data_IF_148889788406
#
_entry.id   IF_148889788406
#
_cell.length_a   1.000
_cell.length_b   1.000
_cell.length_c   1.000
_cell.angle_alpha   90.00
_cell.angle_beta   90.00
_cell.angle_gamma   90.00
#
_symmetry.space_group_name_H-M   'P 1'
#
loop_
_entity.id
_entity.type
_entity.pdbx_description
1 polymer ?
#
# COMPACT_ATOMS: atom_id res chain seq x y z
N UNK A 1 -43.28 12.48 -22.86
CA UNK A 1 -43.67 12.96 -22.12
C UNK A 1 -44.67 12.39 -21.47
N UNK A 2 -44.63 13.30 -20.11
CA UNK A 2 -45.07 12.66 -18.56
C UNK A 2 -46.36 11.87 -18.81
N UNK A 3 -47.10 10.59 -18.36
CA UNK A 3 -48.02 10.00 -18.65
C UNK A 3 -48.97 10.69 -17.58
N UNK A 4 -49.06 11.49 -17.08
CA UNK A 4 -49.96 12.27 -16.57
C UNK A 4 -49.81 13.95 -15.82
N UNK A 5 -50.28 14.53 -15.86
CA UNK A 5 -50.49 15.72 -16.06
C UNK A 5 -49.86 16.89 -14.97
N UNK A 6 -50.10 15.85 -13.57
CA UNK A 6 -50.25 16.57 -12.53
C UNK A 6 -48.39 15.84 -11.72
N UNK A 7 -47.40 15.29 -12.66
CA UNK A 7 -46.54 14.80 -12.27
C UNK A 7 -45.51 15.56 -13.20
N UNK A 8 -44.57 16.03 -12.67
CA UNK A 8 -42.83 17.09 -12.95
C UNK A 8 -41.97 15.98 -13.00
N UNK A 9 -41.06 15.73 -14.13
CA UNK A 9 -40.20 14.81 -14.19
C UNK A 9 -38.63 16.07 -13.91
N UNK A 10 -38.32 15.03 -13.42
CA UNK A 10 -36.95 15.22 -12.29
C UNK A 10 -35.18 14.37 -12.44
N UNK A 11 -35.95 13.32 -13.55
CA UNK A 11 -34.89 12.70 -14.11
C UNK A 11 -33.59 13.57 -14.66
N UNK A 12 -32.38 13.20 -14.37
CA UNK A 12 -30.87 13.66 -14.49
C UNK A 12 -30.64 13.40 -16.02
N UNK A 13 -30.36 14.25 -16.71
CA UNK A 13 -30.66 14.05 -18.59
C UNK A 13 -29.46 13.17 -18.50
N UNK A 14 -29.47 12.10 -19.16
CA UNK A 14 -28.58 10.96 -19.57
C UNK A 14 -27.16 11.47 -19.61
N UNK A 15 -26.95 12.24 -20.37
CA UNK A 15 -25.64 13.05 -20.95
C UNK A 15 -25.17 14.05 -19.92
N UNK A 16 -25.87 14.33 -19.01
CA UNK A 16 -25.19 15.16 -17.80
C UNK A 16 -24.80 14.34 -16.49
N UNK A 17 -25.63 13.17 -16.49
CA UNK A 17 -25.51 12.10 -16.02
C UNK A 17 -24.02 11.60 -15.68
N UNK A 18 -23.62 11.05 -17.52
CA UNK A 18 -22.56 10.70 -17.41
C UNK A 18 -21.41 11.59 -17.30
N UNK A 19 -21.55 12.78 -18.00
CA UNK A 19 -20.17 14.18 -17.42
C UNK A 19 -19.89 14.42 -16.57
N UNK A 20 -20.81 14.29 -15.34
CA UNK A 20 -20.70 14.42 -14.23
C UNK A 20 -19.88 13.34 -13.56
N UNK A 21 -20.47 12.03 -13.72
CA UNK A 21 -19.47 10.57 -13.30
C UNK A 21 -17.99 10.69 -13.64
N UNK A 22 -18.00 11.16 -14.68
CA UNK A 22 -16.01 11.29 -15.34
C UNK A 22 -15.51 12.78 -14.99
N UNK A 23 -16.15 13.66 -14.35
CA UNK A 23 -15.49 15.18 -14.62
C UNK A 23 -14.47 15.54 -13.47
N UNK A 24 -14.62 14.73 -12.19
CA UNK A 24 -13.39 14.59 -10.96
C UNK A 24 -12.59 13.20 -10.57
N UNK A 25 -12.24 12.57 -11.46
CA UNK A 25 -11.75 11.34 -11.72
C UNK A 25 -10.73 11.54 -13.13
N UNK A 26 -9.31 11.25 -12.88
CA UNK A 26 -8.15 11.39 -13.38
C UNK A 26 -7.95 9.97 -14.44
N UNK A 27 -7.45 10.71 -15.23
CA UNK A 27 -7.17 9.46 -16.16
C UNK A 27 -6.45 8.06 -16.11
N UNK A 28 -5.75 8.27 -15.10
CA UNK A 28 -4.63 7.48 -13.99
C UNK A 28 -5.80 6.11 -13.15
N UNK A 29 -6.41 7.61 -12.32
CA UNK A 29 -7.35 6.62 -11.52
C UNK A 29 -8.52 5.91 -11.93
N UNK A 30 -8.87 5.95 -13.81
CA UNK A 30 -9.99 5.60 -14.05
C UNK A 30 -9.13 4.56 -14.75
N UNK A 31 -7.97 4.02 -15.19
CA UNK A 31 -7.12 3.08 -15.67
C UNK A 31 -6.72 2.19 -14.44
N UNK A 32 -6.56 2.79 -13.35
CA UNK A 32 -6.37 2.24 -11.83
C UNK A 32 -7.72 1.02 -11.42
N UNK A 33 -8.32 1.61 -11.70
CA UNK A 33 -10.17 1.26 -11.33
C UNK A 33 -10.57 -0.02 -12.60
N UNK A 34 -9.86 -0.44 -13.43
CA UNK A 34 -9.76 -1.18 -14.42
C UNK A 34 -8.94 -2.10 -13.89
N UNK A 35 -7.64 -1.76 -13.65
CA UNK A 35 -6.84 -2.87 -13.15
C UNK A 35 -6.93 -3.60 -11.40
N UNK A 36 -7.91 -3.16 -10.72
CA UNK A 36 -8.28 -3.32 -10.14
C UNK A 36 -9.59 -4.35 -9.94
N UNK A 37 -10.80 -3.92 -11.07
CA UNK A 37 -11.31 -5.14 -11.64
C UNK A 37 -10.78 -6.76 -12.29
N UNK A 38 -9.48 -6.37 -12.22
CA UNK A 38 -8.92 -7.46 -13.25
C UNK A 38 -8.23 -8.48 -12.12
N UNK A 39 -7.78 -7.54 -11.13
CA UNK A 39 -6.88 -8.28 -10.01
C UNK A 39 -8.16 -9.30 -9.42
N UNK A 40 -9.14 -8.30 -9.41
CA UNK A 40 -10.22 -8.86 -8.29
C UNK A 40 -11.04 -10.62 -9.11
N UNK A 41 -10.70 -10.11 -10.94
CA UNK A 41 -10.96 -11.38 -11.67
C UNK A 41 -10.34 -13.04 -11.78
N UNK A 42 -8.25 -12.00 -11.62
CA UNK A 42 -7.49 -12.88 -11.10
C UNK A 42 -7.77 -14.07 -9.88
N UNK A 43 -8.05 -13.40 -8.76
CA UNK A 43 -8.06 -13.97 -7.21
C UNK A 43 -8.78 -14.83 -7.36
N UNK A 44 -10.12 -14.47 -7.83
CA UNK A 44 -11.82 -15.19 -7.97
C UNK A 44 -11.69 -15.80 -8.56
N UNK A 45 -10.10 -16.41 -9.66
CA UNK A 45 -9.95 -17.97 -10.42
C UNK A 45 -8.48 -18.61 -9.94
N UNK A 46 -7.97 -17.86 -9.46
CA UNK A 46 -7.20 -18.47 -8.65
C UNK A 46 -7.56 -19.55 -7.52
N UNK A 47 -6.77 -20.40 -7.79
CA UNK A 47 -6.67 -21.78 -6.57
C UNK A 47 -6.60 -21.61 -5.35
N UNK A 48 -5.36 -20.40 -5.34
CA UNK A 48 -4.33 -19.77 -4.08
C UNK A 48 -4.41 -18.31 -4.25
N UNK A 49 -5.00 -17.34 -3.74
CA UNK A 49 -5.05 -15.78 -3.64
C UNK A 49 -3.91 -15.40 -3.28
N UNK A 50 -2.75 -15.99 -2.52
CA UNK A 50 -1.82 -15.58 -2.08
C UNK A 50 -0.58 -16.47 -3.01
N UNK A 51 -0.68 -16.81 -3.77
CA UNK A 51 0.08 -17.39 -4.83
C UNK A 51 -0.33 -17.12 -6.58
N UNK A 52 -0.49 -15.45 -7.47
CA UNK A 52 -0.75 -15.43 -8.06
C UNK A 52 0.17 -15.71 -9.89
N UNK A 53 1.45 -16.50 -9.91
CA UNK A 53 2.02 -16.86 -10.56
C UNK A 53 1.15 -17.88 -11.72
N UNK A 54 1.69 -16.97 -12.83
CA UNK A 54 1.12 -17.58 -14.65
C UNK A 54 -0.43 -16.45 -14.59
N UNK A 55 -0.50 -15.58 -13.29
CA UNK A 55 -2.00 -14.97 -13.84
C UNK A 55 -0.80 -13.83 -14.35
N UNK A 56 -1.72 -13.04 -15.38
CA UNK A 56 -1.32 -11.83 -16.32
C UNK A 56 -2.32 -10.84 -16.70
N UNK A 57 -2.13 -9.55 -16.87
CA UNK A 57 -2.60 -8.17 -17.21
C UNK A 57 -2.30 -7.46 -17.80
N UNK A 58 -2.59 -7.50 -19.39
CA UNK A 58 -1.66 -6.56 -20.43
C UNK A 58 -2.38 -5.34 -20.79
N UNK A 59 -1.61 -4.18 -20.49
CA UNK A 59 -3.00 -3.00 -20.98
C UNK A 59 -1.47 -2.06 -22.06
N UNK A 60 -1.96 -1.55 -23.40
CA UNK A 60 -1.70 -1.32 -24.18
C UNK A 60 -1.96 0.26 -24.10
N UNK A 61 -1.48 1.71 -23.91
CA UNK A 61 -1.60 2.98 -24.40
C UNK A 61 -1.42 2.99 -25.77
N UNK A 62 -2.51 2.79 -27.08
CA UNK A 62 -2.01 2.82 -28.29
C UNK A 62 -2.04 4.54 -29.02
N UNK A 63 -1.78 5.21 -30.03
CA UNK A 63 -1.78 6.39 -30.23
C UNK A 63 -3.49 6.52 -29.97
N UNK A 64 -4.61 5.56 -30.59
CA UNK A 64 -5.92 6.06 -31.25
C UNK A 64 -6.42 4.93 -30.15
N UNK A 65 -6.10 4.59 -29.49
CA UNK A 65 -6.76 3.19 -28.66
C UNK A 65 -5.99 2.84 -27.42
N UNK A 66 -6.87 2.02 -26.27
CA UNK A 66 -6.64 1.81 -25.20
C UNK A 66 -6.93 0.31 -25.45
N UNK A 67 -6.10 -0.73 -24.18
CA UNK A 67 -6.81 -1.85 -24.21
C UNK A 67 -6.16 -1.99 -23.10
N UNK A 68 -7.17 -3.04 -22.49
CA UNK A 68 -6.68 -4.01 -20.70
C UNK A 68 -7.06 -5.45 -21.28
N UNK A 69 -6.31 -6.85 -21.03
CA UNK A 69 -6.93 -7.86 -20.67
C UNK A 69 -6.32 -8.52 -19.78
N UNK A 70 -6.75 -9.36 -19.27
CA UNK A 70 -6.31 -10.15 -18.33
C UNK A 70 -7.20 -11.64 -18.47
N UNK A 71 -6.40 -12.76 -18.25
CA UNK A 71 -6.65 -13.95 -17.91
C UNK A 71 -7.29 -14.80 -16.55
N UNK A 72 -8.08 -14.12 -15.96
CA UNK A 72 -8.93 -14.02 -14.84
C UNK A 72 -9.85 -14.86 -15.18
N UNK A 73 -10.74 -15.00 -14.35
CA UNK A 73 -12.01 -15.42 -13.87
C UNK A 73 -13.11 -15.60 -15.56
N UNK A 74 -13.04 -14.12 -15.80
CA UNK A 74 -13.63 -13.24 -16.70
C UNK A 74 -14.83 -12.83 -16.04
N UNK A 75 -15.98 -12.61 -16.66
CA UNK A 75 -17.40 -12.02 -16.50
C UNK A 75 -18.84 -13.35 -17.28
N UNK A 76 -19.67 -13.48 -16.54
CA UNK A 76 -20.68 -14.36 -16.66
C UNK A 76 -21.57 -13.41 -17.64
N UNK A 77 -22.24 -14.21 -18.53
CA UNK A 77 -23.28 -13.32 -19.37
C UNK A 77 -24.51 -12.67 -18.20
N UNK A 78 -24.85 -13.55 -17.39
CA UNK A 78 -25.95 -12.89 -16.67
C UNK A 78 -25.61 -11.98 -15.52
N UNK A 79 -24.35 -12.22 -14.86
CA UNK A 79 -23.49 -10.66 -14.62
C UNK A 79 -23.66 -9.35 -15.64
N UNK A 80 -22.96 -9.63 -16.37
CA UNK A 80 -23.24 -8.72 -17.48
C UNK A 80 -24.51 -7.88 -17.42
N UNK A 81 -25.76 -8.95 -17.68
CA UNK A 81 -26.61 -8.76 -17.79
C UNK A 81 -27.61 -7.84 -16.70
N UNK A 82 -27.16 -8.50 -15.13
CA UNK A 82 -27.90 -8.06 -14.28
C UNK A 82 -27.15 -6.39 -13.10
N UNK A 83 -25.90 -6.84 -13.48
CA UNK A 83 -25.71 -5.71 -12.81
C UNK A 83 -23.79 -5.20 -13.05
N UNK A 84 -23.23 -5.29 -13.66
CA UNK A 84 -21.65 -5.47 -14.13
C UNK A 84 -21.56 -3.94 -14.67
N UNK A 85 -23.08 -3.88 -15.72
CA UNK A 85 -23.49 -2.54 -16.55
C UNK A 85 -24.18 -1.20 -15.79
N UNK A 86 -24.84 -2.26 -14.46
CA UNK A 86 -25.81 -0.67 -14.08
C UNK A 86 -24.91 0.07 -13.11
N UNK A 87 -25.55 1.25 -13.13
CA UNK A 87 -24.80 2.87 -12.77
C UNK A 87 -25.36 2.72 -11.31
N UNK A 88 -24.55 2.20 -10.31
CA UNK A 88 -24.31 2.08 -9.03
C UNK A 88 -24.94 0.66 -8.26
N UNK A 89 -25.18 0.00 -7.51
CA UNK A 89 -24.83 -1.13 -7.13
C UNK A 89 -26.86 -1.59 -6.89
N UNK A 90 -27.01 -2.60 -7.35
CA UNK A 90 -28.23 -3.25 -7.23
C UNK A 90 -28.63 -3.72 -5.65
N UNK A 91 -29.72 -3.28 -5.04
CA UNK A 91 -29.72 -4.44 -3.43
C UNK A 91 -29.43 -5.54 -3.56
N UNK A 92 -29.24 -6.49 -4.41
CA UNK A 92 -29.25 -8.01 -4.77
C UNK A 92 -27.92 -8.25 -5.37
N UNK A 93 -26.91 -7.44 -4.88
CA UNK A 93 -25.53 -8.07 -5.58
C UNK A 93 -24.84 -8.93 -4.54
N UNK A 94 -24.55 -10.08 -5.19
CA UNK A 94 -23.97 -10.96 -4.41
C UNK A 94 -22.05 -10.78 -4.83
N UNK A 95 -21.29 -10.25 -3.06
CA UNK A 95 -20.18 -9.85 -3.62
C UNK A 95 -18.88 -10.40 -3.91
N UNK A 96 -17.94 -10.17 -4.38
CA UNK A 96 -16.94 -11.56 -4.84
C UNK A 96 -16.17 -10.58 -3.35
N UNK A 97 -15.69 -11.81 -2.82
CA UNK A 97 -15.22 -11.52 -1.66
C UNK A 97 -13.75 -11.39 -1.50
N UNK A 98 -13.70 -10.00 -0.70
CA UNK A 98 -11.74 -9.30 -0.76
C UNK A 98 -12.04 -8.79 -2.20
N UNK A 99 -12.86 -8.10 -2.79
CA UNK A 99 -12.88 -7.37 -3.99
C UNK A 99 -12.58 -5.70 -3.63
N UNK A 100 -11.52 -5.45 -4.26
CA UNK A 100 -11.15 -3.92 -4.49
C UNK A 100 -12.34 -3.02 -4.45
N UNK A 101 -13.00 -3.31 -5.56
CA UNK A 101 -14.40 -2.52 -6.18
C UNK A 101 -15.28 -2.41 -5.56
N UNK A 102 -15.18 -1.31 -5.01
CA UNK A 102 -16.86 -0.85 -3.78
C UNK A 102 -18.03 -0.88 -4.20
N UNK A 103 -17.88 0.73 -5.75
CA UNK A 103 -19.36 1.46 -6.04
C UNK A 103 -19.71 0.87 -7.13
N UNK A 104 -18.90 -0.10 -7.74
CA UNK A 104 -19.64 -0.69 -8.69
C UNK A 104 -20.19 0.38 -10.08
N UNK A 105 -19.63 1.51 -10.13
CA UNK A 105 -19.24 2.85 -11.21
C UNK A 105 -17.79 2.45 -11.49
N UNK A 106 -16.79 1.89 -11.05
CA UNK A 106 -15.08 2.35 -11.51
C UNK A 106 -15.05 2.15 -12.95
N UNK A 107 -15.34 0.75 -13.39
CA UNK A 107 -15.43 0.39 -15.01
C UNK A 107 -15.65 1.15 -15.94
N UNK A 108 -17.16 1.88 -15.51
CA UNK A 108 -18.17 2.88 -16.31
C UNK A 108 -17.39 4.08 -16.29
N UNK A 109 -16.75 4.49 -15.27
CA UNK A 109 -16.36 6.14 -14.96
C UNK A 109 -14.79 5.93 -16.01
N UNK A 110 -14.28 4.45 -15.97
CA UNK A 110 -13.07 4.33 -16.71
C UNK A 110 -13.10 4.51 -18.46
N UNK A 111 -14.14 3.95 -18.39
CA UNK A 111 -15.28 3.23 -20.05
C UNK A 111 -15.75 4.60 -21.05
N UNK A 112 -16.13 5.86 -20.20
CA UNK A 112 -16.50 7.01 -21.00
C UNK A 112 -15.16 8.13 -20.52
N UNK A 113 -14.50 7.83 -19.21
CA UNK A 113 -13.15 8.92 -19.86
C UNK A 113 -12.59 8.66 -21.11
N UNK A 114 -12.41 7.46 -21.40
CA UNK A 114 -10.79 7.26 -22.05
C UNK A 114 -11.48 7.35 -23.38
N UNK A 115 -12.47 6.87 -23.89
CA UNK A 115 -13.02 7.04 -25.14
C UNK A 115 -14.53 6.70 -25.70
N UNK A 116 -14.99 6.38 -26.55
CA UNK A 116 -16.45 7.13 -27.64
C UNK A 116 -16.63 5.33 -27.86
N UNK A 117 -15.47 4.51 -28.08
CA UNK A 117 -15.80 2.98 -28.86
C UNK A 117 -15.38 2.27 -28.12
N UNK A 118 -16.25 1.23 -27.61
CA UNK A 118 -15.67 0.27 -26.21
C UNK A 118 -16.14 -0.99 -27.03
N UNK A 119 -15.25 -2.05 -26.85
CA UNK A 119 -15.69 -2.97 -27.38
C UNK A 119 -14.91 -4.62 -25.94
N UNK A 120 -15.87 -5.28 -25.36
CA UNK A 120 -15.84 -5.80 -24.03
C UNK A 120 -15.88 -7.30 -24.30
N UNK A 121 -14.88 -7.68 -24.14
CA UNK A 121 -15.07 -9.37 -24.40
C UNK A 121 -14.80 -10.07 -23.27
N UNK A 122 -15.68 -11.37 -23.03
CA UNK A 122 -15.67 -11.59 -21.69
C UNK A 122 -15.44 -13.25 -22.03
N UNK A 123 -14.38 -13.98 -21.87
CA UNK A 123 -15.06 -15.63 -21.51
C UNK A 123 -14.58 -15.96 -20.10
N UNK A 124 -15.74 -16.67 -19.78
CA UNK A 124 -15.96 -16.91 -18.16
C UNK A 124 -16.06 -18.58 -17.90
N UNK A 125 -15.79 -19.26 -16.80
CA UNK A 125 -16.14 -20.64 -16.83
C UNK A 125 -17.58 -21.15 -17.74
N UNK A 126 -18.79 -20.77 -17.67
CA UNK A 126 -19.80 -20.84 -18.00
C UNK A 126 -20.53 -19.96 -19.20
N UNK A 127 -19.88 -19.26 -19.61
CA UNK A 127 -20.38 -18.44 -20.88
C UNK A 127 -19.47 -17.34 -21.61
N UNK A 128 -19.84 -17.01 -22.13
CA UNK A 128 -18.73 -16.49 -23.17
C UNK A 128 -19.96 -14.84 -24.07
N UNK A 129 -18.91 -13.36 -24.14
CA UNK A 129 -20.08 -12.83 -24.78
C UNK A 129 -18.91 -11.74 -25.60
N UNK A 130 -19.68 -10.87 -26.32
CA UNK A 130 -18.94 -9.69 -27.22
C UNK A 130 -20.13 -8.68 -27.04
N UNK A 131 -19.58 -7.68 -26.38
CA UNK A 131 -20.74 -5.96 -26.20
C UNK A 131 -19.61 -4.84 -26.85
N UNK A 132 -20.42 -4.18 -28.09
CA UNK A 132 -19.84 -3.23 -28.40
C UNK A 132 -20.39 -1.72 -27.87
N UNK A 133 -19.77 -1.16 -27.55
CA UNK A 133 -20.96 0.34 -26.87
C UNK A 133 -20.42 1.84 -27.78
N UNK A 134 -21.24 2.39 -28.80
CA UNK A 134 -20.90 3.94 -28.70
C UNK A 134 -21.62 4.69 -28.50
N UNK A 135 -20.20 5.64 -27.28
CA UNK A 135 -20.94 6.55 -26.31
C UNK A 135 -22.04 7.07 -26.84
N UNK A 136 -21.43 7.92 -27.93
CA UNK A 136 -22.46 9.39 -28.29
C UNK A 136 -23.56 8.76 -28.91
N UNK A 137 -23.72 7.38 -29.42
CA UNK A 137 -24.97 6.68 -29.86
C UNK A 137 -25.86 6.35 -29.07
N UNK A 138 -25.65 5.76 -28.03
CA UNK A 138 -26.24 5.84 -26.78
C UNK A 138 -26.23 6.55 -26.32
N UNK A 139 -25.73 7.97 -25.91
CA UNK A 139 -26.26 9.29 -26.01
C UNK A 139 -27.22 9.65 -26.32
N UNK A 140 -27.61 9.36 -27.68
CA UNK A 140 -28.34 9.81 -28.37
C UNK A 140 -30.29 9.34 -27.86
N UNK A 141 -30.00 8.28 -27.67
CA UNK A 141 -31.31 8.00 -26.87
C UNK A 141 -31.25 7.65 -25.39
N UNK A 142 -32.24 8.79 -24.90
CA UNK A 142 -32.69 9.44 -24.16
C UNK A 142 -33.39 8.10 -22.82
N UNK A 143 -34.04 7.36 -23.54
CA UNK A 143 -35.18 6.81 -22.51
C UNK A 143 -34.09 5.10 -22.20
N UNK A 144 -33.45 4.77 -23.07
CA UNK A 144 -32.83 3.39 -22.87
C UNK A 144 -31.57 3.32 -22.26
N UNK A 145 -31.51 2.53 -21.24
CA UNK A 145 -30.48 2.35 -20.70
C UNK A 145 -29.80 0.75 -20.94
N UNK A 146 -29.69 0.26 -21.80
CA UNK A 146 -28.88 -1.05 -22.32
C UNK A 146 -28.13 -0.94 -23.37
N UNK A 147 -27.78 -1.82 -23.12
CA UNK A 147 -26.74 -2.17 -24.39
C UNK A 147 -26.98 -4.18 -24.59
N UNK A 148 -26.82 -4.34 -25.86
CA UNK A 148 -26.96 -5.63 -26.59
C UNK A 148 -25.60 -6.53 -26.64
N UNK A 149 -25.75 -7.51 -26.38
CA UNK A 149 -24.68 -8.43 -26.79
C UNK A 149 -24.66 -8.60 -28.30
N UNK A 150 -23.12 -8.58 -29.00
CA UNK A 150 -23.28 -8.34 -30.53
C UNK A 150 -23.67 -9.70 -30.98
N UNK A 151 -24.12 -10.10 -32.07
CA UNK A 151 -25.00 -10.61 -32.68
C UNK A 151 -24.28 -11.91 -32.77
N UNK A 152 -24.64 -12.89 -32.61
CA UNK A 152 -23.58 -14.37 -32.58
C UNK A 152 -22.80 -14.60 -31.65
N UNK A 153 -22.46 -13.18 -30.57
CA UNK A 153 -20.91 -14.16 -29.86
C UNK A 153 -21.45 -14.33 -28.34
N UNK A 154 -22.92 -14.66 -28.33
CA UNK A 154 -23.20 -14.81 -26.56
C UNK A 154 -23.50 -16.17 -26.27
N UNK A 155 -22.87 -17.45 -25.81
CA UNK A 155 -22.94 -18.37 -25.84
C UNK A 155 -23.09 -18.59 -24.40
N UNK A 156 -24.10 -19.01 -23.67
CA UNK A 156 -24.15 -19.64 -22.42
C UNK A 156 -24.20 -21.02 -22.04
N UNK A 157 -24.22 -21.86 -20.56
CA UNK A 157 -24.48 -23.28 -20.31
C UNK A 157 -22.50 -23.95 -21.52
N UNK A 158 -21.76 -23.21 -21.56
CA UNK A 158 -20.51 -23.45 -21.58
C UNK A 158 -19.79 -23.79 -21.04
N UNK A 159 -19.00 -24.96 -21.45
CA UNK A 159 -17.85 -25.50 -20.25
C UNK A 159 -16.30 -24.90 -20.86
N UNK A 160 -15.61 -23.55 -20.35
CA UNK A 160 -14.76 -22.97 -20.96
C UNK A 160 -13.71 -23.63 -19.77
N UNK A 161 -12.34 -23.96 -20.41
CA UNK A 161 -11.25 -24.46 -19.45
C UNK A 161 -10.69 -23.36 -18.90
N UNK A 162 -10.06 -23.05 -17.88
CA UNK A 162 -9.42 -21.95 -17.15
C UNK A 162 -8.31 -21.23 -17.79
N UNK A 163 -7.79 -22.13 -19.30
CA UNK A 163 -6.64 -21.72 -19.75
C UNK A 163 -7.51 -20.70 -20.54
N UNK A 164 -8.86 -20.38 -21.15
CA UNK A 164 -9.55 -19.41 -22.20
C UNK A 164 -10.37 -18.40 -21.49
N UNK A 165 -10.42 -18.81 -20.02
CA UNK A 165 -10.88 -17.46 -19.56
C UNK A 165 -10.15 -16.28 -19.33
N UNK A 166 -11.00 -15.22 -19.30
CA UNK A 166 -10.41 -13.86 -19.42
C UNK A 166 -11.31 -12.78 -19.74
N UNK A 167 -10.82 -11.60 -19.93
CA UNK A 167 -11.62 -10.13 -19.96
C UNK A 167 -10.47 -9.58 -20.57
N UNK A 168 -11.65 -8.68 -21.63
CA UNK A 168 -10.59 -7.91 -22.37
C UNK A 168 -11.33 -6.71 -22.81
N UNK A 169 -10.73 -5.59 -22.67
CA UNK A 169 -11.88 -4.92 -22.60
C UNK A 169 -10.81 -3.82 -23.91
N UNK A 170 -11.29 -3.19 -25.05
CA UNK A 170 -10.30 -2.28 -25.87
C UNK A 170 -11.54 -0.94 -26.23
N UNK A 171 -11.02 -0.10 -26.10
CA UNK A 171 -11.39 1.77 -26.26
C UNK A 171 -10.36 1.96 -27.64
N UNK A 172 -11.34 2.53 -28.58
CA UNK A 172 -11.10 3.84 -29.51
C UNK A 172 -12.05 4.68 -30.08
N UNK A 173 -11.56 5.62 -30.41
CA UNK A 173 -11.73 7.07 -30.89
C UNK A 173 -11.84 7.62 -29.18
N UNK A 174 -10.33 7.97 -28.94
CA UNK A 174 -9.90 8.59 -27.80
C UNK A 174 -10.57 9.91 -26.93
N UNK A 175 -10.60 10.01 -25.92
CA UNK A 175 -10.93 11.42 -25.59
C UNK A 175 -9.57 11.94 -25.89
N UNK A 176 -9.65 13.68 -26.07
CA UNK A 176 -8.68 14.41 -26.22
C UNK A 176 -7.47 14.30 -25.07
N UNK A 177 -8.20 13.95 -24.25
CA UNK A 177 -7.37 13.94 -22.96
C UNK A 177 -6.68 12.59 -22.84
N UNK A 178 -7.03 11.36 -23.31
CA UNK A 178 -6.73 10.04 -23.49
C UNK A 178 -5.68 10.34 -24.89
N UNK A 179 -5.88 10.90 -25.66
CA UNK A 179 -5.07 10.90 -26.68
C UNK A 179 -3.45 11.62 -26.51
N UNK A 180 -3.99 13.26 -25.95
CA UNK A 180 -2.42 14.06 -25.43
C UNK A 180 -1.87 12.70 -24.44
N UNK A 181 -2.31 11.92 -23.13
CA UNK A 181 -1.87 10.98 -22.48
C UNK A 181 -0.86 10.27 -22.64
N UNK A 182 -1.05 9.53 -23.48
CA UNK A 182 -1.24 8.50 -24.29
C UNK A 182 0.11 8.98 -25.30
N UNK A 183 0.23 9.72 -25.60
CA UNK A 183 1.68 10.05 -25.94
C UNK A 183 2.52 10.78 -25.49
N UNK A 184 2.24 10.68 -24.47
CA UNK A 184 3.02 11.56 -23.05
C UNK A 184 3.99 10.21 -22.44
N UNK A 185 5.25 10.42 -22.30
CA UNK A 185 5.81 9.41 -21.38
C UNK A 185 5.72 10.00 -20.26
N UNK A 186 5.57 10.86 -19.58
CA UNK A 186 5.89 11.27 -18.62
C UNK A 186 4.71 10.75 -17.48
N UNK A 187 3.07 11.04 -18.55
CA UNK A 187 2.18 9.63 -18.02
C UNK A 187 2.21 8.58 -17.62
N UNK A 188 2.60 7.96 -18.88
CA UNK A 188 3.15 6.27 -18.76
C UNK A 188 3.71 5.92 -17.54
N UNK A 189 5.32 7.05 -17.35
CA UNK A 189 5.82 6.73 -16.26
C UNK A 189 5.41 6.52 -14.75
N UNK A 190 4.53 8.28 -14.62
CA UNK A 190 3.40 8.53 -13.50
C UNK A 190 2.86 7.36 -13.38
N UNK A 191 1.57 6.52 -14.13
CA UNK A 191 1.15 5.59 -14.04
C UNK A 191 1.45 4.32 -13.85
N UNK A 192 2.96 3.76 -14.21
CA UNK A 192 3.29 2.57 -14.14
C UNK A 192 3.51 2.57 -12.63
N UNK A 193 4.34 3.99 -12.45
CA UNK A 193 4.72 4.10 -10.59
C UNK A 193 3.80 3.84 -10.33
N UNK A 194 2.40 4.35 -9.79
CA UNK A 194 1.38 4.33 -9.14
C UNK A 194 0.61 2.85 -9.06
N UNK A 195 0.48 2.11 -10.80
CA UNK A 195 -0.20 0.52 -10.83
C UNK A 195 1.12 -0.29 -9.69
N UNK A 196 2.53 0.17 -10.10
CA UNK A 196 3.25 -0.73 -9.13
C UNK A 196 3.43 -0.58 -7.69
N UNK A 197 2.73 0.93 -7.04
CA UNK A 197 3.01 0.98 -5.70
C UNK A 197 1.29 0.58 -5.45
N UNK A 198 0.11 0.28 -5.97
CA UNK A 198 -1.09 0.08 -5.34
C UNK A 198 -0.98 -1.85 -5.65
N UNK A 199 -0.50 -1.89 -6.32
CA UNK A 199 -0.60 -3.91 -7.04
C UNK A 199 0.82 -4.54 -6.07
N UNK A 200 1.73 -3.88 -5.23
CA UNK A 200 3.00 -4.00 -4.84
C UNK A 200 2.82 -5.64 -4.40
N UNK A 201 1.67 -5.76 -3.44
CA UNK A 201 1.62 -6.89 -2.94
C UNK A 201 1.34 -8.25 -3.79
N UNK A 202 0.09 -8.02 -4.99
CA UNK A 202 -0.01 -8.84 -5.91
C UNK A 202 1.06 -9.37 -6.65
N UNK A 203 2.18 -7.99 -6.96
CA UNK A 203 3.02 -8.23 -7.82
C UNK A 203 4.17 -9.40 -7.24
N UNK A 204 4.54 -9.07 -5.76
CA UNK A 204 5.10 -10.01 -5.01
C UNK A 204 4.55 -11.25 -4.84
N UNK A 205 2.95 -11.35 -5.05
CA UNK A 205 2.39 -12.71 -4.96
C UNK A 205 2.64 -13.81 -6.63
N UNK A 206 3.13 -12.78 -7.11
CA UNK A 206 3.91 -13.24 -8.68
C UNK A 206 3.06 -12.99 -9.66
N UNK A 207 1.66 -12.10 -9.76
CA UNK A 207 1.23 -11.25 -10.46
C UNK A 207 1.92 -10.53 -11.65
N UNK A 208 1.87 -11.18 -12.89
CA UNK A 208 2.41 -9.93 -14.26
C UNK A 208 1.77 -9.16 -14.51
N UNK A 209 1.84 -8.01 -14.14
CA UNK A 209 0.98 -6.59 -14.94
C UNK A 209 2.20 -6.03 -16.26
N UNK A 210 1.78 -5.62 -16.88
CA UNK A 210 2.93 -4.82 -18.28
C UNK A 210 1.90 -3.58 -19.09
N UNK A 211 2.41 -2.86 -19.08
CA UNK A 211 1.72 -1.60 -19.76
C UNK A 211 3.09 -1.23 -20.97
N UNK A 212 2.42 -1.19 -21.47
CA UNK A 212 2.83 -1.29 -23.17
C UNK A 212 3.86 -2.64 -23.43
N UNK A 213 5.20 -2.50 -23.31
CA UNK A 213 6.17 -3.48 -23.88
C UNK A 213 7.16 -3.70 -22.14
N UNK A 214 6.60 -2.81 -21.20
CA UNK A 214 7.40 -2.83 -19.57
C UNK A 214 6.41 -3.81 -18.41
N UNK A 215 7.06 -4.74 -18.70
CA UNK A 215 6.60 -5.56 -17.04
C UNK A 215 6.77 -4.88 -15.93
N UNK A 216 6.07 -4.55 -15.33
CA UNK A 216 6.28 -4.11 -13.99
C UNK A 216 6.68 -4.24 -12.99
N UNK A 217 7.85 -4.25 -11.90
CA UNK A 217 8.49 -4.89 -10.87
C UNK A 217 8.33 -3.86 -9.59
N UNK A 218 8.24 -4.33 -7.95
CA UNK A 218 8.19 -3.73 -7.92
C UNK A 218 9.60 -3.86 -6.29
N UNK A 219 9.74 -3.16 -5.69
CA UNK A 219 10.59 -3.38 -4.68
C UNK A 219 10.34 -4.66 -3.42
N UNK A 220 10.96 -5.32 -3.66
CA UNK A 220 10.53 -6.24 -2.42
C UNK A 220 10.07 -5.83 -0.85
N UNK A 221 8.60 -6.55 -0.91
CA UNK A 221 8.73 -6.36 0.80
C UNK A 221 8.78 -7.30 1.27
N UNK A 222 10.13 -7.01 2.18
CA UNK A 222 10.50 -8.20 3.42
C UNK A 222 10.77 -7.73 4.56
N UNK A 223 11.21 -8.30 5.48
CA UNK A 223 11.42 -8.89 6.91
C UNK A 223 12.33 -9.88 7.34
N UNK A 224 13.02 -9.16 8.22
CA UNK A 224 13.76 -10.30 8.64
C UNK A 224 13.01 -11.23 9.70
N UNK A 225 12.98 -13.00 9.26
CA UNK A 225 12.71 -14.14 10.20
C UNK A 225 13.69 -15.10 10.37
N UNK A 226 14.15 -14.90 11.25
CA UNK A 226 15.14 -16.04 11.52
C UNK A 226 14.67 -16.90 12.94
N UNK A 227 15.82 -17.68 13.29
CA UNK A 227 16.31 -18.26 14.55
C UNK A 227 16.43 -16.94 15.67
N UNK A 228 17.65 -16.02 15.02
CA UNK A 228 17.64 -14.65 16.41
C UNK A 228 16.63 -13.76 16.49
N UNK A 229 15.85 -13.47 15.33
CA UNK A 229 15.05 -12.33 14.72
C UNK A 229 13.31 -12.89 14.70
N UNK A 230 12.26 -12.66 15.60
CA UNK A 230 11.08 -13.02 14.91
C UNK A 230 10.72 -11.94 14.97
N UNK A 231 9.50 -11.65 13.76
CA UNK A 231 8.96 -10.38 13.88
C UNK A 231 7.50 -10.51 14.45
N UNK A 232 6.91 -9.28 14.97
CA UNK A 232 5.99 -9.48 16.02
C UNK A 232 4.90 -9.87 15.49
N UNK A 233 3.39 -10.78 15.00
CA UNK A 233 2.78 -10.86 14.68
C UNK A 233 1.29 -10.49 15.39
N UNK A 234 0.48 -10.13 15.20
CA UNK A 234 -1.22 -9.84 15.51
C UNK A 234 -2.44 -10.19 14.63
N UNK A 235 -3.11 -10.58 14.91
CA UNK A 235 -4.23 -10.67 14.07
C UNK A 235 -5.67 -10.68 14.52
N UNK A 236 -6.52 -10.31 13.95
CA UNK A 236 -8.06 -10.16 14.42
C UNK A 236 -8.94 -11.14 13.77
N UNK A 237 -9.72 -11.75 13.67
CA UNK A 237 -10.28 -12.55 12.71
C UNK A 237 -11.76 -12.48 13.24
N UNK A 238 -12.66 -11.89 12.29
CA UNK A 238 -14.06 -11.28 12.24
C UNK A 238 -14.65 -11.89 10.87
N UNK A 239 -16.36 -12.44 11.46
CA UNK A 239 -16.85 -13.00 10.06
C UNK A 239 -16.79 -12.40 9.35
N UNK A 240 -16.72 -11.02 9.10
CA UNK A 240 -16.70 -10.14 7.29
C UNK A 240 -15.68 -9.42 6.98
N UNK A 241 -14.65 -9.51 8.37
CA UNK A 241 -13.64 -8.71 8.17
C UNK A 241 -12.17 -9.50 9.44
N UNK A 242 -11.38 -9.01 8.87
CA UNK A 242 -10.04 -9.63 9.30
C UNK A 242 -8.65 -8.60 9.41
N UNK A 243 -7.88 -8.59 10.18
CA UNK A 243 -6.40 -7.74 9.94
C UNK A 243 -5.61 -8.69 10.82
N UNK A 244 -4.40 -8.64 9.58
CA UNK A 244 -3.13 -9.17 10.47
C UNK A 244 -1.81 -7.98 10.18
N UNK A 245 -1.61 -7.67 11.20
CA UNK A 245 -0.20 -6.78 11.68
C UNK A 245 1.13 -7.76 12.05
N UNK A 246 2.03 -7.36 10.70
CA UNK A 246 3.20 -7.78 11.22
C UNK A 246 4.26 -6.50 11.40
N UNK A 247 5.05 -6.52 12.13
CA UNK A 247 6.57 -5.58 12.95
C UNK A 247 7.98 -6.16 13.17
N UNK A 248 8.65 -5.88 12.66
CA UNK A 248 9.89 -6.31 12.43
C UNK A 248 10.76 -4.97 12.01
N UNK A 249 12.27 -5.68 11.64
CA UNK A 249 12.97 -5.18 11.03
C UNK A 249 13.27 -5.54 9.65
N UNK A 250 13.99 -4.87 8.72
CA UNK A 250 14.55 -5.36 7.18
C UNK A 250 16.09 -4.53 7.08
N UNK A 251 16.65 -4.82 5.81
CA UNK A 251 17.80 -3.85 5.43
C UNK A 251 17.60 -2.30 5.81
N UNK A 252 18.77 -1.66 5.73
CA UNK A 252 18.79 -0.34 6.44
C UNK A 252 18.85 0.49 4.61
N UNK A 253 17.18 0.69 4.60
CA UNK A 253 17.44 1.59 4.28
C UNK A 253 16.41 2.91 4.17
N UNK A 254 16.26 3.77 4.21
CA UNK A 254 15.66 4.87 4.58
C UNK A 254 14.21 5.22 4.05
N UNK A 255 14.30 5.17 2.23
CA UNK A 255 13.49 4.91 1.67
C UNK A 255 12.32 4.10 1.85
N UNK A 256 12.64 3.23 2.36
CA UNK A 256 11.63 1.39 2.51
C UNK A 256 11.28 1.53 3.96
N UNK A 257 11.79 1.87 5.08
CA UNK A 257 11.00 2.29 6.74
C UNK A 257 9.79 3.04 6.35
N UNK A 258 8.92 2.36 7.16
CA UNK A 258 7.85 2.96 8.11
C UNK A 258 6.88 1.62 7.92
N UNK A 259 5.76 2.46 8.22
CA UNK A 259 4.26 1.50 7.63
C UNK A 259 3.75 0.68 6.64
N UNK A 260 3.36 0.44 6.19
CA UNK A 260 2.38 -0.40 4.83
C UNK A 260 1.46 -1.12 5.14
N UNK A 261 0.23 -0.38 4.65
CA UNK A 261 -1.54 -0.76 4.97
C UNK A 261 -1.96 -1.11 3.21
N UNK A 262 -2.41 -2.35 3.50
CA UNK A 262 -3.15 -2.72 2.58
C UNK A 262 -4.47 -3.19 2.58
N UNK A 263 -5.33 -2.88 2.02
CA UNK A 263 -6.74 -3.09 2.14
C UNK A 263 -7.27 -4.11 0.68
N UNK A 264 -7.76 -5.53 1.23
CA UNK A 264 -7.68 -6.69 -0.16
C UNK A 264 -7.23 -6.44 -1.31
N UNK A 265 -5.29 -6.38 -0.71
CA UNK A 265 -4.22 -6.34 -1.31
C UNK A 265 -3.75 -5.25 -1.74
N UNK A 266 -4.87 -4.45 -2.13
CA UNK A 266 -4.10 -2.59 -2.47
C UNK A 266 -3.59 -1.94 -1.51
N UNK A 267 -2.28 -1.82 -2.26
CA UNK A 267 -1.14 -0.55 -1.35
C UNK A 267 -1.91 0.46 -0.67
N UNK A 268 -2.49 0.82 0.08
CA UNK A 268 -3.33 1.79 0.57
C UNK A 268 -1.81 2.94 1.33
N UNK A 269 -1.12 2.98 1.72
CA UNK A 269 -0.11 3.89 2.56
C UNK A 269 1.37 2.57 2.22
N UNK A 270 2.25 3.21 2.04
CA UNK A 270 3.54 2.99 1.97
C UNK A 270 4.46 3.94 2.46
N UNK A 271 5.57 3.24 3.17
CA UNK A 271 6.42 3.35 3.68
C UNK A 271 6.35 4.91 4.35
N UNK A 272 4.91 5.11 5.44
CA UNK A 272 4.54 6.11 6.22
C UNK A 272 5.29 6.11 7.50
N UNK A 273 5.04 7.24 7.89
CA UNK A 273 6.50 7.93 8.58
C UNK A 273 5.74 9.33 9.81
N UNK A 274 4.55 9.11 9.12
CA UNK A 274 3.58 10.38 9.84
C UNK A 274 2.58 9.22 10.94
N UNK A 275 1.57 10.65 11.39
CA UNK A 275 0.78 10.30 12.50
C UNK A 275 0.17 9.95 11.97
N UNK A 276 -0.26 9.87 10.50
CA UNK A 276 -1.60 8.91 9.73
C UNK A 276 -1.18 7.33 10.31
N UNK A 277 -0.13 6.55 11.10
CA UNK A 277 0.02 5.51 11.34
C UNK A 277 1.00 6.10 12.95
N UNK A 278 1.52 5.85 13.15
CA UNK A 278 2.06 5.88 14.26
C UNK A 278 3.07 7.00 15.22
N UNK A 279 3.63 7.85 14.23
CA UNK A 279 4.86 8.66 14.35
C UNK A 279 4.15 10.09 15.06
N UNK A 280 3.85 9.81 15.95
CA UNK A 280 3.40 11.59 16.63
C UNK A 280 4.23 12.44 17.11
N UNK A 281 5.58 11.78 17.54
CA UNK A 281 6.29 12.64 18.56
C UNK A 281 6.00 12.76 20.34
N UNK A 282 6.01 13.00 20.91
CA UNK A 282 6.12 13.43 22.58
C UNK A 282 5.14 14.39 22.93
N UNK A 283 4.31 14.94 21.86
CA UNK A 283 2.63 15.42 22.23
C UNK A 283 1.13 14.77 21.59
N UNK A 284 1.97 13.95 20.82
CA UNK A 284 0.60 12.55 20.57
C UNK A 284 0.94 11.40 21.20
N UNK A 285 -0.74 10.30 20.58
CA UNK A 285 -0.47 8.88 21.68
C UNK A 285 0.60 8.00 20.98
N UNK A 286 1.33 8.03 20.22
CA UNK A 286 2.00 7.16 19.43
C UNK A 286 3.35 7.13 20.15
N UNK A 287 4.08 7.10 18.69
CA UNK A 287 5.77 6.57 19.17
C UNK A 287 6.68 7.75 18.58
N UNK A 288 7.94 8.47 19.04
CA UNK A 288 8.53 9.43 18.54
C UNK A 288 8.46 9.73 17.49
N UNK A 289 9.13 10.94 16.84
CA UNK A 289 9.39 11.16 15.49
C UNK A 289 9.79 10.31 14.76
N UNK A 290 9.73 9.90 13.51
CA UNK A 290 10.33 9.25 12.88
C UNK A 290 11.84 9.97 12.41
N UNK A 291 13.18 8.92 12.64
CA UNK A 291 14.71 9.55 12.54
C UNK A 291 15.28 8.39 12.26
N UNK A 292 16.53 9.11 11.58
CA UNK A 292 18.05 8.01 11.34
C UNK A 292 17.98 6.46 12.02
N UNK A 293 17.81 6.51 13.06
CA UNK A 293 17.56 4.95 14.11
C UNK A 293 16.91 4.21 13.87
N UNK A 294 15.61 4.61 13.43
CA UNK A 294 14.31 4.10 13.14
C UNK A 294 14.76 3.23 11.35
N UNK A 295 14.75 3.35 10.40
CA UNK A 295 15.38 2.89 9.00
C UNK A 295 15.22 1.39 9.01
N UNK A 296 15.21 0.68 9.59
CA UNK A 296 15.25 -0.65 9.49
C UNK A 296 14.02 -1.02 10.06
N UNK A 297 13.14 -0.16 10.75
CA UNK A 297 11.82 -0.23 10.97
C UNK A 297 10.53 -0.95 9.58
N UNK A 298 10.20 -2.17 9.76
CA UNK A 298 9.38 -2.58 8.70
C UNK A 298 7.98 -2.66 9.64
N UNK A 299 7.12 -2.10 9.20
CA UNK A 299 5.55 -2.56 9.40
C UNK A 299 4.56 -2.73 8.60
N UNK A 300 3.66 -3.96 8.53
CA UNK A 300 2.76 -4.33 7.28
C UNK A 300 1.95 -4.13 7.94
N UNK A 301 0.50 -3.46 7.71
CA UNK A 301 -1.24 -4.30 7.93
C UNK A 301 -1.82 -4.06 6.94
N UNK A 302 -2.45 -5.40 6.93
CA UNK A 302 -3.43 -6.35 5.96
C UNK A 302 -4.83 -6.15 6.48
N UNK A 303 -5.29 -5.71 6.19
CA UNK A 303 -7.50 -5.37 6.03
C UNK A 303 -7.76 -6.47 5.03
N UNK A 304 -8.67 -6.90 5.21
CA UNK A 304 -9.17 -7.72 4.33
C UNK A 304 -10.53 -7.76 4.74
N UNK A 305 -11.73 -7.69 3.93
CA UNK A 305 -12.83 -7.34 4.04
C UNK A 305 -14.09 -8.29 2.82
N UNK A 306 -15.11 -8.70 3.13
CA UNK A 306 -15.60 -9.71 2.00
C UNK A 306 -16.25 -8.22 1.52
N UNK A 307 -16.80 -7.46 2.10
CA UNK A 307 -17.60 -6.15 1.62
C UNK A 307 -16.32 -5.27 1.91
N UNK A 308 -16.04 -4.30 0.70
CA UNK A 308 -14.77 -3.22 1.05
C UNK A 308 -15.42 -1.90 1.66
N UNK A 309 -16.89 -1.85 2.04
CA UNK A 309 -17.32 -0.76 2.64
C UNK A 309 -16.63 -0.85 4.28
N UNK A 310 -16.55 -2.25 4.86
CA UNK A 310 -15.87 -2.26 6.51
C UNK A 310 -14.48 -1.80 6.38
N UNK A 311 -13.51 -1.50 4.96
CA UNK A 311 -12.55 -1.55 5.18
C UNK A 311 -12.06 0.01 5.18
N UNK A 312 -11.33 0.22 6.43
CA UNK A 312 -10.82 1.66 7.05
C UNK A 312 -10.31 2.50 6.44
N UNK A 313 -10.23 2.44 5.05
CA UNK A 313 -9.70 3.56 3.58
C UNK A 313 -10.92 4.46 3.81
N UNK A 314 -9.86 5.92 2.78
CA UNK A 314 -10.90 6.89 2.78
C UNK A 314 -11.87 6.01 1.40
N UNK A 315 -12.80 7.43 0.90
CA UNK A 315 -13.20 6.61 -0.46
C UNK A 315 -12.43 7.13 -2.02
N UNK A 316 -11.11 8.07 -1.67
CA UNK A 316 -10.57 7.44 -2.50
C UNK A 316 -9.17 6.72 -3.00
N UNK A 317 -9.24 5.55 -1.91
CA UNK A 317 -8.30 4.65 -1.34
C UNK A 317 -6.69 5.24 -1.51
N UNK A 318 -6.81 6.43 -0.85
CA UNK A 318 -5.34 6.93 -0.53
C UNK A 318 -4.72 7.02 0.49
N UNK A 319 -6.00 6.81 1.84
CA UNK A 319 -5.04 7.15 3.15
C UNK A 319 -6.40 6.22 3.78
N UNK A 320 -6.03 6.14 5.06
CA UNK A 320 -6.57 5.78 6.20
C UNK A 320 -7.71 6.62 6.32
N UNK A 321 -9.33 5.90 7.32
CA UNK A 321 -9.91 6.74 8.04
C UNK A 321 -9.44 6.99 9.70
N UNK A 322 -9.40 7.75 9.25
CA UNK A 322 -8.68 8.34 11.04
C UNK A 322 -9.96 8.15 12.25
N UNK A 323 -11.05 8.38 11.84
CA UNK A 323 -12.14 8.36 12.53
C UNK A 323 -12.98 7.03 12.67
N UNK A 324 -12.42 6.15 11.95
CA UNK A 324 -12.89 4.98 11.83
C UNK A 324 -12.66 3.81 13.24
N UNK A 325 -13.24 3.61 14.20
CA UNK A 325 -13.03 2.93 15.36
C UNK A 325 -11.93 1.50 15.12
N UNK A 326 -12.36 0.82 14.22
CA UNK A 326 -11.76 -0.22 13.68
C UNK A 326 -10.28 0.24 13.33
N UNK A 327 -10.20 1.63 12.55
CA UNK A 327 -8.74 1.66 12.13
C UNK A 327 -8.16 2.49 13.77
N UNK A 328 -8.65 2.47 14.75
CA UNK A 328 -8.44 3.59 15.94
C UNK A 328 -7.67 2.26 16.72
N UNK A 329 -8.39 1.19 16.50
CA UNK A 329 -8.14 0.12 17.46
C UNK A 329 -6.79 -0.75 17.05
N UNK A 330 -7.28 -0.79 15.34
CA UNK A 330 -5.48 -1.17 15.12
C UNK A 330 -4.31 -0.78 15.26
N UNK A 331 -4.45 0.58 14.94
CA UNK A 331 -3.35 1.42 15.59
C UNK A 331 -2.95 1.13 16.77
N UNK A 332 -3.40 1.11 17.76
CA UNK A 332 -3.18 0.89 19.21
C UNK A 332 -2.18 -0.22 19.39
N UNK A 333 -2.72 -0.93 18.54
CA UNK A 333 -1.14 -2.59 18.04
C UNK A 333 -0.25 -2.10 17.32
N UNK A 334 -0.65 -1.22 16.41
CA UNK A 334 0.98 -0.62 15.51
C UNK A 334 1.76 0.08 16.51
N UNK A 335 1.14 0.83 17.32
CA UNK A 335 1.74 1.54 18.76
C UNK A 335 2.56 0.07 19.45
N UNK A 336 2.17 -0.75 20.08
CA UNK A 336 2.73 -1.67 20.85
C UNK A 336 3.73 -2.25 20.28
N UNK A 337 3.49 -2.36 19.31
CA UNK A 337 4.10 -3.47 17.68
C UNK A 337 5.67 -2.55 17.82
N UNK A 338 5.29 -1.40 17.14
CA UNK A 338 6.73 -0.74 16.93
C UNK A 338 7.30 -0.45 18.23
N UNK A 339 6.97 0.02 19.63
CA UNK A 339 7.69 0.19 20.70
C UNK A 339 8.30 -0.72 20.90
N UNK A 340 8.22 -2.37 20.74
CA UNK A 340 9.32 -3.22 20.93
C UNK A 340 10.46 -3.86 20.00
N UNK A 341 10.27 -2.96 18.59
CA UNK A 341 10.99 -3.05 17.10
C UNK A 341 12.00 -1.97 18.02
N UNK A 342 11.39 -0.83 18.68
CA UNK A 342 12.36 0.22 18.61
C UNK A 342 13.26 0.06 19.90
N UNK A 343 13.27 -0.98 21.11
CA UNK A 343 13.67 -1.82 21.95
C UNK A 343 14.73 -2.25 21.53
N UNK A 344 14.79 -3.13 20.79
CA UNK A 344 16.08 -3.66 19.12
C UNK A 344 17.14 -2.93 19.02
N UNK A 345 16.25 -1.87 18.33
CA UNK A 345 17.26 -0.63 17.56
C UNK A 345 17.85 0.47 18.80
N UNK A 346 17.09 0.84 19.83
CA UNK A 346 18.36 1.89 20.75
C UNK A 346 18.89 1.08 21.67
N UNK A 347 18.39 -0.36 21.79
CA UNK A 347 19.90 -1.33 22.27
C UNK A 347 20.91 -1.37 20.93
N UNK A 348 20.66 -1.47 19.51
CA UNK A 348 21.72 -1.49 18.93
C UNK A 348 22.52 -0.47 19.22
N UNK A 349 21.51 1.17 18.80
CA UNK A 349 22.50 2.00 19.12
C UNK A 349 23.49 2.59 20.29
N UNK A 350 22.87 1.91 21.18
CA UNK A 350 23.45 2.34 22.70
C UNK A 350 24.87 0.98 22.85
N UNK A 351 24.84 0.01 22.19
CA UNK A 351 25.97 -0.87 21.97
C UNK A 351 26.98 -0.10 21.07
N UNK A 352 26.64 0.63 19.83
CA UNK A 352 28.15 1.48 19.41
C UNK A 352 28.33 2.65 19.74
N UNK A 353 27.59 3.43 20.74
CA UNK A 353 28.33 4.46 22.00
C UNK A 353 29.66 4.08 22.49
N UNK A 354 30.11 5.28 22.60
CA UNK A 354 31.60 5.51 23.34
C UNK A 354 32.07 4.54 23.15
N UNK A 355 32.51 4.73 21.66
CA UNK A 355 33.62 3.87 20.84
C UNK A 355 33.64 2.71 21.18
N UNK A 356 32.79 1.23 22.25
CA UNK A 356 32.55 0.62 21.89
C UNK A 356 33.36 -0.42 20.82
N UNK A 357 34.30 -1.35 21.12
CA UNK A 357 35.14 -2.22 20.02
C UNK A 357 34.06 -3.09 18.85
N UNK A 358 34.19 -3.37 18.08
CA UNK A 358 33.59 -3.97 17.28
C UNK A 358 33.37 -5.15 17.68
N UNK A 359 34.45 -5.92 18.54
CA UNK A 359 34.41 -7.19 18.86
C UNK A 359 33.40 -7.21 20.24
N UNK A 360 33.16 -6.38 21.14
CA UNK A 360 32.11 -6.17 21.87
C UNK A 360 30.51 -6.00 21.48
N UNK A 361 30.66 -5.55 20.19
CA UNK A 361 29.59 -5.11 19.85
C UNK A 361 28.58 -6.37 19.10
N UNK A 362 28.38 -7.20 20.42
CA UNK A 362 27.93 -8.52 19.95
C UNK A 362 26.19 -8.93 19.50
N UNK A 363 25.46 -8.17 19.57
CA UNK A 363 23.83 -8.04 19.57
C UNK A 363 23.78 -7.23 17.97
N UNK A 364 24.78 -6.10 17.51
CA UNK A 364 24.89 -5.50 16.32
C UNK A 364 25.66 -5.98 15.64
N UNK A 365 26.45 -7.62 15.58
CA UNK A 365 26.93 -8.81 14.67
C UNK A 365 25.66 -9.37 14.60
N UNK A 366 25.21 -10.37 15.59
CA UNK A 366 24.48 -11.25 15.08
C UNK A 366 22.89 -10.33 14.22
N UNK A 367 22.80 -9.34 14.70
CA UNK A 367 21.46 -8.86 13.76
C UNK A 367 22.31 -8.69 12.42
N UNK A 368 23.19 -7.88 12.25
CA UNK A 368 23.62 -7.71 10.84
C UNK A 368 23.92 -8.97 10.34
N UNK A 369 24.05 -10.33 10.70
CA UNK A 369 23.88 -11.53 9.99
C UNK A 369 22.26 -11.92 9.87
N UNK A 370 21.20 -11.71 10.47
CA UNK A 370 20.29 -11.47 10.16
C UNK A 370 19.30 -10.52 9.61
N UNK A 371 19.73 -9.76 8.90
CA UNK A 371 19.87 -8.96 7.95
C UNK A 371 20.75 -9.26 5.99
N UNK A 372 21.27 -9.62 6.00
CA UNK A 372 22.02 -10.82 4.95
C UNK A 372 20.38 -11.29 4.11
N UNK A 373 19.19 -11.88 4.75
CA UNK A 373 19.04 -12.83 4.10
C UNK A 373 17.47 -12.65 4.73
N UNK A 374 16.58 -11.39 4.62
CA UNK A 374 15.27 -10.94 4.75
C UNK A 374 14.34 -12.05 3.77
N UNK A 375 13.29 -12.65 4.70
CA UNK A 375 12.52 -12.98 3.91
C UNK A 375 11.35 -12.36 3.22
N UNK A 376 10.76 -12.28 2.08
CA UNK A 376 9.13 -11.76 1.74
C UNK A 376 7.98 -12.21 2.85
N UNK A 377 7.40 -10.77 2.74
CA UNK A 377 6.13 -10.66 3.78
C UNK A 377 5.19 -11.57 2.88
N UNK A 378 5.19 -12.39 1.65
CA UNK A 378 3.94 -13.17 1.41
C UNK A 378 4.78 -14.28 2.22
N UNK A 379 6.40 -14.81 2.23
CA UNK A 379 6.63 -16.06 2.82
C UNK A 379 6.37 -15.87 4.49
N UNK A 380 6.36 -15.15 5.28
CA UNK A 380 6.23 -14.45 6.21
C UNK A 380 4.80 -15.32 7.25
N UNK A 381 4.17 -14.51 5.78
CA UNK A 381 2.13 -14.43 6.15
C UNK A 381 2.31 -16.25 6.13
N UNK A 382 2.87 -16.97 5.58
CA UNK A 382 2.99 -18.70 5.48
C UNK A 382 3.38 -19.44 7.13
N UNK A 383 4.02 -18.25 7.57
CA UNK A 383 4.90 -19.22 8.87
C UNK A 383 4.35 -17.97 9.88
N UNK A 384 3.08 -17.94 10.40
CA UNK A 384 2.55 -17.25 11.42
C UNK A 384 1.89 -17.94 12.52
N UNK A 385 1.84 -19.29 12.37
CA UNK A 385 1.71 -20.20 13.13
C UNK A 385 2.83 -19.87 14.21
N UNK A 386 4.16 -19.79 14.09
CA UNK A 386 4.93 -19.44 14.61
C UNK A 386 5.28 -18.40 15.33
N UNK A 387 4.96 -17.74 15.33
CA UNK A 387 4.46 -16.30 15.73
C UNK A 387 3.80 -15.55 16.71
N UNK A 388 4.11 -14.78 17.41
CA UNK A 388 3.55 -14.35 18.77
C UNK A 388 3.05 -12.75 18.90
N UNK A 389 2.44 -12.37 19.61
CA UNK A 389 2.87 -10.53 19.79
C UNK A 389 3.68 -10.43 20.04
N UNK A 390 4.96 -10.77 20.28
CA UNK A 390 6.07 -10.15 20.74
C UNK A 390 7.05 -10.39 19.72
N UNK A 391 7.93 -9.28 19.52
CA UNK A 391 9.02 -9.23 19.01
C UNK A 391 10.52 -9.83 19.88
N UNK A 392 10.71 -11.13 18.86
CA UNK A 392 11.96 -11.41 19.73
C UNK A 392 13.31 -11.32 19.00
N UNK A 393 14.18 -11.13 19.53
CA UNK A 393 15.73 -10.93 19.39
C UNK A 393 16.58 -11.62 20.38
N UNK A 394 17.92 -12.06 20.70
CA UNK A 394 18.91 -12.38 21.21
C UNK A 394 19.24 -11.23 22.32
N UNK A 395 18.64 -10.91 23.16
CA UNK A 395 18.53 -9.59 24.16
C UNK A 395 19.90 -9.99 25.01
N UNK A 396 20.14 -11.47 25.31
CA UNK A 396 21.53 -11.56 26.14
C UNK A 396 22.69 -11.14 25.64
N UNK A 397 22.93 -11.22 24.18
CA UNK A 397 24.28 -10.77 23.37
C UNK A 397 24.00 -9.18 23.40
N UNK A 398 23.19 -8.16 24.25
CA UNK A 398 23.72 -7.22 24.10
C UNK A 398 24.26 -6.75 25.53
N UNK A 399 25.61 -5.92 24.76
CA UNK A 399 26.34 -5.53 25.50
C UNK A 399 27.10 -4.28 25.29
N UNK A 400 26.46 -3.41 25.96
CA UNK A 400 26.46 -1.91 26.46
C UNK A 400 27.82 -1.78 26.52
N UNK A 401 28.54 -0.08 26.06
CA UNK A 401 29.63 -0.09 26.87
C UNK A 401 29.35 0.52 28.00
N UNK A 402 30.50 -0.45 29.30
CA UNK A 402 30.66 0.04 30.52
C UNK A 402 30.66 1.49 30.92
N UNK A 403 29.55 1.71 31.60
CA UNK A 403 29.33 3.41 32.72
C UNK A 403 30.78 3.27 33.20
N UNK A 404 31.37 4.42 32.62
CA UNK A 404 32.27 4.86 33.00
C UNK A 404 31.92 5.33 33.87
N UNK A 405 32.64 5.00 35.31
CA UNK A 405 32.40 6.08 36.84
C UNK A 405 32.92 7.16 36.98
N UNK A 406 33.18 8.14 35.81
CA UNK A 406 33.12 9.48 35.37
C UNK A 406 32.24 10.44 35.76
N UNK A 407 32.14 11.28 36.38
CA UNK A 407 30.96 12.69 36.77
C UNK A 407 31.23 13.16 35.07
N UNK A 408 30.44 13.84 33.93
CA UNK A 408 30.43 14.38 33.45
C UNK A 408 29.80 16.50 34.28
N UNK A 409 31.22 16.70 34.16
CA UNK A 409 30.60 18.31 34.89
C UNK A 409 30.72 19.62 33.58
N UNK A 410 30.02 20.29 33.58
CA UNK A 410 29.34 21.02 32.41
C UNK A 410 28.90 22.61 33.08
N UNK A 411 29.30 23.53 32.65
CA UNK A 411 28.62 24.73 33.35
C UNK A 411 29.28 25.86 31.95
N UNK A 412 28.99 27.22 32.12
CA UNK A 412 29.29 28.52 31.73
C UNK A 412 29.57 29.33 32.87
N UNK A 413 30.89 30.06 32.33
CA UNK A 413 31.24 30.97 32.99
C UNK A 413 31.30 32.19 32.31
N UNK A 414 31.78 33.67 32.55
CA UNK A 414 32.27 34.98 31.78
C UNK A 414 33.13 34.64 30.75
N UNK A 415 33.07 35.01 30.02
CA UNK A 415 34.31 34.82 28.98
C UNK A 415 35.50 35.66 29.37
N UNK A 416 35.29 36.64 30.12
CA UNK A 416 36.55 37.47 30.51
C UNK A 416 37.16 36.63 31.78
N UNK A 417 36.48 35.87 32.52
CA UNK A 417 36.86 35.08 33.50
C UNK A 417 37.80 33.80 32.72
N UNK A 418 36.84 33.45 31.95
CA UNK A 418 37.47 32.06 31.58
C UNK A 418 39.10 32.21 30.05
N UNK A 419 39.01 33.32 30.30
CA UNK A 419 40.55 33.61 29.31
C UNK A 419 41.32 34.35 30.63
N UNK A 420 40.80 35.09 31.26
CA UNK A 420 42.25 35.41 32.46
C UNK A 420 42.74 33.79 33.07
N UNK A 421 41.82 32.91 33.44
CA UNK A 421 42.11 31.35 33.92
C UNK A 421 43.10 30.58 33.15
N UNK A 422 42.83 30.64 31.65
CA UNK A 422 43.52 30.47 30.61
C UNK A 422 44.66 30.58 30.30
N UNK A 423 44.90 31.91 30.36
CA UNK A 423 45.94 32.49 30.20
C UNK A 423 47.13 32.17 31.42
N UNK A 424 46.61 32.10 33.06
CA UNK A 424 47.50 32.08 33.70
C UNK A 424 47.81 30.65 33.59
N UNK A 425 47.23 29.38 33.55
CA UNK A 425 47.23 28.34 33.65
C UNK A 425 48.06 27.84 32.49
N UNK A 426 47.90 28.56 31.57
CA UNK A 426 48.82 28.04 30.30
C UNK A 426 47.95 26.93 28.76
N UNK A 427 46.39 26.80 29.68
CA UNK A 427 45.69 25.87 28.63
C UNK A 427 45.59 26.22 27.44
N UNK A 428 45.56 25.44 26.15
CA UNK A 428 45.04 25.45 25.13
C UNK A 428 43.44 25.31 24.41
N UNK A 429 42.80 24.76 25.93
CA UNK A 429 40.77 24.28 25.55
C UNK A 429 40.49 24.63 26.87
N UNK A 430 39.63 24.72 26.40
CA UNK A 430 38.06 25.13 27.69
C UNK A 430 38.05 24.25 28.78
N UNK A 431 38.29 22.53 28.29
CA UNK A 431 38.23 21.09 28.61
C UNK A 431 39.50 21.11 29.57
N UNK A 432 40.84 21.95 29.11
CA UNK A 432 41.63 21.50 29.84
C UNK A 432 41.29 22.81 31.42
N UNK A 433 41.34 23.39 30.85
CA UNK A 433 41.00 25.05 32.02
C UNK A 433 39.77 24.33 33.24
N UNK A 434 38.91 23.30 32.56
CA UNK A 434 38.22 22.92 33.45
C UNK A 434 38.44 21.78 34.62
N UNK A 435 39.71 21.07 33.89
CA UNK A 435 40.10 19.76 34.35
C UNK A 435 41.69 19.95 35.13
N UNK A 436 42.02 21.49 35.01
CA UNK A 436 42.84 21.71 35.95
C UNK A 436 42.41 22.46 36.96
N UNK A 437 41.62 23.16 36.75
CA UNK A 437 40.38 23.90 37.89
C UNK A 437 40.16 23.28 38.76
N UNK A 438 39.19 21.94 38.37
CA UNK A 438 39.17 20.61 39.30
C UNK A 438 39.96 20.10 40.29
N UNK A 439 41.56 19.86 39.29
CA UNK A 439 42.42 19.01 39.36
C UNK A 439 43.24 20.01 41.03
N UNK A 440 43.08 21.05 40.92
CA UNK A 440 43.88 22.34 41.64
C UNK A 440 43.01 22.22 42.90
N UNK A 441 41.62 22.18 43.34
CA UNK A 441 40.72 22.27 44.29
C UNK A 441 40.77 20.39 44.67
N UNK A 442 40.65 19.86 44.08
CA UNK A 442 40.81 18.40 44.81
C UNK A 442 42.51 18.55 45.61
N UNK A 443 43.35 18.83 45.14
CA UNK A 443 44.64 18.24 45.36
C UNK A 443 44.85 19.96 46.83
N UNK A 444 44.63 20.74 46.55
CA UNK A 444 44.85 21.31 47.86
C UNK A 444 43.40 21.59 48.69
N UNK A 445 42.40 21.11 48.34
CA UNK A 445 41.28 21.36 49.55
C UNK A 445 40.88 19.62 50.08
N UNK A 446 41.14 18.59 49.49
CA UNK A 446 40.63 17.68 49.78
C UNK A 446 42.01 16.64 50.29
#
# INVERSE_FOLDING_TARGET
>A
MPTNKNTVSADPAKGFFVSMLIKDITLRDAIGDLVDNSVDAIKTRADNPNDLKGFEIDIKLGKTYFSIEDNGYGMEAEVARTTAFNFGKSENHNLIDNSIGQFGIGMKRAFFKIGNKIQVKSTSPKSKFEIDIDVQEWLKDKETWQYSFKEDTLQEDIKNPPSKTGFRVKISELSNDSELSFNDKTFEDQLIKEIQYEHMLNINKGLVIKINDFILKTTPIDLVFDENVKPSFWEKLEENQSVRILAGISTKDDEDGGWYIFCNDRLIIAKNKTDETVWTGSKGDGVPLWHAQYHRFRGYVFFEAKDSALLPWNTTKTGMDLDSPYYKEVRRNMIIMTRQVMDLLDKLKTEKEKDNPSEEQTLNKAIEKSLENPISVVEALKQTHSLSNKFTYPVKLFNPPRKSKMTNISYQVPTERFNQVKEDINASTSKEVGLHTFNYYFENEL
#
